data_IF_193904536449
#
_entry.id   IF_193904536449
#
_cell.length_a   1.000
_cell.length_b   1.000
_cell.length_c   1.000
_cell.angle_alpha   90.00
_cell.angle_beta   90.00
_cell.angle_gamma   90.00
#
_symmetry.space_group_name_H-M   'P 1'
#
loop_
_entity.id
_entity.type
_entity.pdbx_description
1 polymer ?
#
# COMPACT_ATOMS: atom_id res chain seq x y z
N UNK A 1 -4.19 8.77 -6.91
CA UNK A 1 -3.54 9.26 -5.71
C UNK A 1 -4.17 8.99 -4.17
N UNK A 2 -3.43 8.41 -3.30
CA UNK A 2 -4.30 7.93 -2.00
C UNK A 2 -4.35 9.39 -0.98
N UNK A 3 -5.10 9.50 -0.50
CA UNK A 3 -5.46 11.37 0.74
C UNK A 3 -5.76 10.31 2.27
N UNK A 4 -5.04 10.61 3.42
CA UNK A 4 -5.31 9.69 4.27
C UNK A 4 -6.39 11.19 5.24
N UNK A 5 -7.55 10.91 5.89
CA UNK A 5 -8.29 12.34 6.77
C UNK A 5 -8.01 11.67 8.28
N UNK A 6 -6.94 12.11 9.36
CA UNK A 6 -7.21 11.80 10.80
C UNK A 6 -8.00 12.83 11.48
N UNK A 7 -9.02 12.14 12.43
CA UNK A 7 -9.93 13.07 13.70
C UNK A 7 -8.68 13.13 14.59
N UNK A 8 -8.08 14.11 14.64
CA UNK A 8 -7.47 14.54 15.94
C UNK A 8 -7.84 15.57 17.30
N UNK A 9 -8.53 15.39 17.81
CA UNK A 9 -9.29 15.61 19.54
C UNK A 9 -10.38 17.07 18.33
N UNK A 10 -11.22 16.25 17.00
CA UNK A 10 -11.79 17.53 16.31
C UNK A 10 -11.01 18.25 15.39
N UNK A 11 -10.29 18.22 15.20
CA UNK A 11 -8.89 18.90 14.40
C UNK A 11 -8.96 17.94 12.80
N UNK A 12 -9.30 17.83 11.67
CA UNK A 12 -8.64 17.25 10.60
C UNK A 12 -7.04 17.17 10.15
N UNK A 13 -6.66 16.04 10.58
CA UNK A 13 -5.32 16.41 9.95
C UNK A 13 -5.44 15.26 8.19
N UNK A 14 -4.93 15.99 7.56
CA UNK A 14 -4.94 15.34 6.08
C UNK A 14 -3.40 15.38 5.65
N UNK A 15 -3.01 13.95 5.19
CA UNK A 15 -2.25 13.08 4.71
C UNK A 15 -2.00 12.92 3.16
N UNK A 16 -1.63 12.55 2.33
CA UNK A 16 -1.45 12.31 0.82
C UNK A 16 0.07 11.82 0.65
N UNK A 17 0.34 10.63 -0.14
CA UNK A 17 1.44 10.01 -0.73
C UNK A 17 1.87 10.96 -1.67
N UNK A 18 3.10 11.44 -1.61
CA UNK A 18 4.18 12.20 -2.67
C UNK A 18 4.07 11.49 -3.92
N UNK A 19 3.28 11.87 -4.88
CA UNK A 19 3.71 10.85 -5.96
C UNK A 19 4.67 10.87 -6.76
N UNK A 20 5.29 11.70 -6.61
CA UNK A 20 6.92 11.42 -7.53
C UNK A 20 7.53 10.53 -6.60
N UNK A 21 7.76 10.41 -5.27
CA UNK A 21 8.65 10.01 -4.47
C UNK A 21 8.13 8.31 -4.80
N UNK A 22 6.96 7.47 -4.56
CA UNK A 22 6.16 6.65 -4.43
C UNK A 22 6.48 6.30 -6.20
N UNK A 23 6.24 7.11 -7.44
CA UNK A 23 6.69 6.79 -8.61
C UNK A 23 7.93 6.29 -8.88
N UNK A 24 9.37 6.76 -8.50
CA UNK A 24 10.65 6.53 -8.50
C UNK A 24 10.89 5.37 -7.68
N UNK A 25 10.20 5.08 -6.69
CA UNK A 25 10.33 3.87 -6.28
C UNK A 25 10.01 2.89 -7.27
N UNK A 26 8.79 2.74 -7.97
CA UNK A 26 8.47 1.64 -8.47
C UNK A 26 8.26 1.61 -9.94
N UNK A 27 8.91 2.65 -10.68
CA UNK A 27 8.54 3.37 -11.90
C UNK A 27 9.66 4.07 -12.45
N UNK A 28 10.72 3.90 -11.59
CA UNK A 28 12.25 4.68 -11.83
C UNK A 28 12.33 4.75 -13.65
N UNK A 29 12.81 4.03 -13.99
CA UNK A 29 12.83 3.31 -15.66
C UNK A 29 12.17 3.99 -16.17
N UNK A 30 12.11 5.33 -16.97
CA UNK A 30 11.14 6.17 -17.72
C UNK A 30 10.13 6.58 -17.27
N UNK A 31 10.55 7.24 -15.36
CA UNK A 31 9.44 8.45 -15.20
C UNK A 31 8.77 9.56 -15.41
N UNK A 32 10.97 10.27 -16.08
CA UNK A 32 10.73 11.51 -16.78
C UNK A 32 9.89 11.92 -17.46
N UNK A 33 8.87 11.66 -18.43
CA UNK A 33 8.22 12.19 -19.55
C UNK A 33 6.39 12.60 -18.30
N UNK A 34 6.73 11.45 -17.05
CA UNK A 34 5.81 11.84 -16.53
C UNK A 34 5.86 12.71 -15.24
N UNK A 35 7.13 13.20 -15.12
CA UNK A 35 7.36 14.07 -14.11
C UNK A 35 6.18 15.20 -13.65
N UNK A 36 5.88 16.15 -14.59
CA UNK A 36 4.85 17.29 -15.19
C UNK A 36 3.78 16.58 -14.58
N UNK A 37 3.56 15.80 -15.27
CA UNK A 37 1.49 15.22 -14.96
C UNK A 37 1.69 14.22 -13.11
N UNK A 38 2.81 14.09 -12.59
CA UNK A 38 2.81 13.97 -11.09
C UNK A 38 2.22 15.36 -10.19
N UNK A 39 3.39 16.12 -10.73
CA UNK A 39 3.40 17.68 -10.10
C UNK A 39 1.96 18.03 -10.35
N UNK A 40 1.56 18.11 -11.62
CA UNK A 40 0.19 18.48 -11.84
C UNK A 40 -0.87 17.93 -10.97
N UNK A 41 -0.87 16.24 -10.74
CA UNK A 41 -1.83 15.86 -9.93
C UNK A 41 -1.57 15.97 -8.17
N UNK A 42 -0.18 16.63 -7.91
CA UNK A 42 -0.14 16.80 -6.41
C UNK A 42 -0.72 18.46 -6.07
N UNK A 43 -0.59 19.64 -7.18
CA UNK A 43 -1.28 20.26 -7.12
C UNK A 43 -2.76 20.34 -7.03
N UNK A 44 -3.14 19.70 -8.08
CA UNK A 44 -4.85 19.58 -7.89
C UNK A 44 -5.68 18.91 -6.89
N UNK A 45 -4.25 18.12 -6.16
CA UNK A 45 -5.05 17.52 -4.57
C UNK A 45 -4.91 18.57 -3.68
N UNK A 46 -3.46 19.18 -3.68
CA UNK A 46 -3.27 20.23 -2.50
C UNK A 46 -4.57 21.57 -2.82
N UNK A 47 -4.68 21.72 -4.21
CA UNK A 47 -5.96 22.73 -4.26
C UNK A 47 -7.40 22.19 -3.63
N UNK A 48 -7.51 20.98 -3.85
CA UNK A 48 -9.26 20.30 -3.71
C UNK A 48 -9.18 20.67 -2.02
N UNK A 49 -7.91 19.79 -1.34
CA UNK A 49 -8.23 19.79 0.12
C UNK A 49 -7.69 21.24 0.70
N UNK A 50 -7.40 22.35 0.30
CA UNK A 50 -7.41 23.74 0.60
C UNK A 50 -7.72 23.99 2.02
N UNK A 51 -9.37 23.79 1.64
CA UNK A 51 -10.73 24.33 2.68
C UNK A 51 -10.44 23.36 3.39
N UNK A 52 -9.68 22.25 3.80
CA UNK A 52 -9.65 21.51 5.25
C UNK A 52 -7.99 22.37 5.72
N UNK A 53 -6.79 22.77 5.21
CA UNK A 53 -5.35 23.09 5.45
C UNK A 53 -4.60 23.35 4.06
N UNK A 54 -4.11 24.31 4.16
CA UNK A 54 -3.02 24.88 3.04
C UNK A 54 -1.54 24.46 3.01
N UNK A 55 -1.57 24.46 4.08
CA UNK A 55 -0.08 24.03 4.94
C UNK A 55 0.94 22.91 4.60
N UNK A 56 0.68 22.43 3.50
CA UNK A 56 1.10 21.34 3.16
C UNK A 56 2.99 20.74 3.50
N UNK A 57 3.39 19.82 4.64
CA UNK A 57 4.72 20.22 4.79
C UNK A 57 4.99 18.75 4.69
N UNK A 58 6.03 18.25 4.10
CA UNK A 58 6.80 17.23 4.04
C UNK A 58 7.35 16.17 5.21
N UNK A 59 6.76 15.16 5.67
CA UNK A 59 6.91 14.42 6.99
C UNK A 59 6.87 13.20 6.71
N UNK A 60 7.71 11.95 7.24
CA UNK A 60 7.65 10.63 7.27
C UNK A 60 9.04 10.21 6.18
N UNK A 61 10.12 10.95 6.78
CA UNK A 61 11.35 10.48 6.24
C UNK A 61 11.61 11.37 4.72
N UNK A 62 12.42 10.85 3.96
CA UNK A 62 12.72 11.28 2.84
C UNK A 62 13.95 10.10 2.11
N UNK A 63 14.16 9.52 1.02
CA UNK A 63 15.25 9.24 0.18
C UNK A 63 15.43 10.25 -0.59
N UNK A 64 16.84 10.33 -1.09
CA UNK A 64 17.57 10.86 -2.45
C UNK A 64 16.38 9.94 -3.93
N UNK A 65 16.20 10.40 -4.66
CA UNK A 65 16.11 10.49 -5.55
C UNK A 65 16.48 8.83 -6.68
N UNK A 66 17.89 9.50 -6.37
CA UNK A 66 18.82 8.12 -6.83
C UNK A 66 18.78 7.25 -6.32
N UNK A 67 18.78 7.08 -4.95
CA UNK A 67 18.69 6.22 -3.93
C UNK A 67 17.30 5.50 -4.16
N UNK A 68 16.28 5.76 -4.85
CA UNK A 68 15.09 4.98 -5.45
C UNK A 68 15.37 3.74 -6.56
N UNK A 69 16.19 4.03 -7.37
CA UNK A 69 16.47 3.23 -8.30
C UNK A 69 16.66 1.86 -7.25
N UNK A 70 17.25 1.58 -6.86
CA UNK A 70 17.60 0.14 -6.16
C UNK A 70 17.45 -0.13 -4.65
N UNK A 71 16.35 1.16 -4.54
CA UNK A 71 16.07 1.25 -3.17
C UNK A 71 15.28 -0.18 -2.15
N UNK A 72 15.86 -0.47 -1.37
CA UNK A 72 15.86 -1.33 -0.30
C UNK A 72 16.28 -1.14 0.90
N UNK A 73 15.48 -1.41 2.09
CA UNK A 73 15.66 -0.82 3.32
C UNK A 73 17.19 -1.25 3.79
N UNK A 74 17.57 -2.46 3.80
CA UNK A 74 18.88 -2.58 3.84
C UNK A 74 19.32 -4.22 3.00
N UNK A 75 20.56 -4.59 3.37
CA UNK A 75 20.97 -5.40 2.32
C UNK A 75 20.30 -6.68 2.60
N UNK A 76 20.24 -7.73 2.07
CA UNK A 76 19.17 -8.83 2.01
C UNK A 76 17.71 -8.28 2.16
N UNK A 77 17.04 -7.16 1.68
CA UNK A 77 15.54 -7.24 1.51
C UNK A 77 15.15 -7.27 0.72
N UNK A 78 13.89 -7.53 0.20
CA UNK A 78 13.63 -7.48 -1.63
C UNK A 78 13.45 -6.18 -1.89
N UNK A 79 13.75 -6.03 -3.14
CA UNK A 79 13.11 -4.75 -4.40
C UNK A 79 11.74 -4.61 -4.47
N UNK A 80 12.02 -3.75 -4.81
CA UNK A 80 10.21 -3.39 -6.01
C UNK A 80 9.90 -4.65 -6.75
N UNK A 81 10.64 -4.94 -7.53
CA UNK A 81 10.83 -5.83 -8.23
C UNK A 81 10.88 -7.66 -7.75
N UNK A 82 10.83 -7.64 -6.69
CA UNK A 82 10.56 -9.06 -5.79
C UNK A 82 9.23 -8.74 -4.84
N UNK A 83 8.05 -8.98 -5.26
CA UNK A 83 6.58 -9.32 -5.20
C UNK A 83 6.68 -10.72 -4.41
N UNK A 84 5.54 -10.58 -3.68
CA UNK A 84 4.90 -11.97 -3.39
C UNK A 84 4.52 -12.62 -4.38
N UNK A 85 4.10 -13.18 -4.51
CA UNK A 85 3.22 -14.32 -5.25
C UNK A 85 2.10 -15.06 -4.16
N UNK A 86 0.97 -15.15 -4.46
CA UNK A 86 -0.03 -15.42 -3.24
C UNK A 86 -0.51 -16.50 -3.80
N UNK A 87 -1.47 -16.55 -5.05
CA UNK A 87 -2.19 -17.59 -5.79
C UNK A 87 -2.44 -17.31 -7.29
N UNK A 88 -2.56 -18.27 -7.60
CA UNK A 88 -2.61 -18.39 -9.40
C UNK A 88 -3.65 -19.15 -9.71
N UNK A 89 -5.07 -18.72 -10.32
CA UNK A 89 -6.14 -18.91 -10.86
C UNK A 89 -6.09 -19.73 -12.05
N UNK A 90 -7.46 -20.35 -12.56
CA UNK A 90 -7.30 -20.70 -14.06
C UNK A 90 -7.49 -19.93 -15.14
N UNK A 91 -8.22 -18.55 -14.69
CA UNK A 91 -8.29 -17.55 -15.34
C UNK A 91 -8.84 -16.07 -14.60
N UNK A 92 -8.49 -14.83 -14.84
CA UNK A 92 -8.90 -13.62 -14.54
C UNK A 92 -10.73 -13.78 -13.68
N UNK A 93 -10.82 -14.02 -14.77
CA UNK A 93 -12.67 -14.02 -14.30
C UNK A 93 -12.73 -14.66 -12.95
N UNK A 94 -12.17 -16.01 -12.72
CA UNK A 94 -12.03 -16.56 -11.49
C UNK A 94 -11.72 -15.88 -10.32
N UNK A 95 -10.26 -15.41 -10.26
CA UNK A 95 -9.33 -14.94 -9.56
C UNK A 95 -10.49 -13.65 -8.96
N UNK A 96 -10.82 -12.92 -9.86
CA UNK A 96 -11.99 -11.40 -9.85
C UNK A 96 -12.62 -12.00 -9.13
N UNK A 97 -13.73 -13.07 -9.21
CA UNK A 97 -14.80 -14.16 -8.49
C UNK A 97 -14.94 -14.07 -6.94
N UNK A 98 -13.18 -14.69 -6.90
CA UNK A 98 -13.25 -15.18 -5.34
C UNK A 98 -12.55 -14.32 -4.44
N UNK A 99 -11.51 -13.38 -5.19
CA UNK A 99 -11.17 -12.19 -4.14
C UNK A 99 -12.12 -11.37 -3.68
N UNK A 100 -13.09 -10.84 -4.76
CA UNK A 100 -14.51 -10.35 -4.66
C UNK A 100 -14.95 -11.08 -3.33
N UNK A 101 -15.75 -12.46 -3.72
CA UNK A 101 -16.04 -13.30 -2.92
C UNK A 101 -15.63 -13.09 -1.63
N UNK A 102 -14.54 -13.56 -0.83
CA UNK A 102 -13.57 -13.49 0.13
C UNK A 102 -13.57 -12.37 0.97
N UNK A 103 -13.39 -11.76 0.23
CA UNK A 103 -13.76 -9.63 1.01
C UNK A 103 -14.76 -9.25 1.24
N UNK A 104 -15.93 -9.81 0.48
CA UNK A 104 -17.55 -9.23 0.78
C UNK A 104 -17.76 -10.16 2.07
N UNK A 105 -17.23 -11.63 2.25
CA UNK A 105 -17.37 -12.23 3.59
C UNK A 105 -16.79 -12.10 4.69
N UNK A 106 -15.70 -10.69 4.51
CA UNK A 106 -14.92 -10.09 5.42
C UNK A 106 -14.28 -11.31 6.14
N UNK A 107 -13.61 -12.38 4.96
CA UNK A 107 -12.47 -13.34 5.61
C UNK A 107 -11.52 -12.81 6.35
N UNK A 108 -10.35 -13.30 7.23
CA UNK A 108 -9.42 -12.79 7.97
C UNK A 108 -9.98 -11.48 8.64
N UNK A 109 -11.07 -11.17 8.78
CA UNK A 109 -11.39 -9.93 9.54
C UNK A 109 -10.61 -8.53 8.70
N UNK A 110 -11.06 -8.86 7.25
CA UNK A 110 -10.52 -8.39 6.53
C UNK A 110 -11.81 -6.66 5.51
N UNK A 111 -11.18 -6.12 5.12
CA UNK A 111 -12.12 -5.46 4.48
C UNK A 111 -11.87 -4.52 3.19
N UNK A 112 -12.98 -4.80 2.30
CA UNK A 112 -12.72 -4.38 0.93
C UNK A 112 -12.71 -2.51 0.97
N UNK A 113 -11.69 -1.51 1.02
CA UNK A 113 -11.38 -0.36 0.76
C UNK A 113 -11.68 0.52 -0.14
N UNK A 114 -11.38 -0.31 -1.83
CA UNK A 114 -11.45 0.00 -2.70
C UNK A 114 -10.84 -1.41 -3.76
N UNK A 115 -11.47 -1.31 -4.86
CA UNK A 115 -11.07 -1.61 -5.90
C UNK A 115 -11.53 -1.48 -7.82
N UNK A 116 -9.97 -1.09 -8.12
CA UNK A 116 -9.73 -0.79 -9.57
C UNK A 116 -10.01 -2.16 -10.29
N UNK A 117 -10.26 -1.85 -11.41
CA UNK A 117 -10.39 -3.11 -12.68
C UNK A 117 -10.40 -2.39 -14.22
N UNK A 118 -9.48 -3.30 -14.73
CA UNK A 118 -8.61 -2.88 -16.04
C UNK A 118 -9.13 -4.18 -17.04
N UNK A 119 -10.41 -4.14 -16.96
CA UNK A 119 -10.67 -5.79 -17.92
C UNK A 119 -10.44 -5.93 -19.18
N UNK A 120 -9.50 -4.92 -20.20
CA UNK A 120 -9.35 -5.17 -21.24
C UNK A 120 -7.66 -5.46 -20.72
N UNK A 121 -6.84 -5.02 -20.10
CA UNK A 121 -5.85 -5.45 -19.22
C UNK A 121 -5.62 -6.68 -18.74
N UNK A 122 -7.36 -7.22 -18.13
CA UNK A 122 -7.04 -8.05 -17.23
C UNK A 122 -5.88 -7.63 -16.08
N UNK A 123 -6.46 -6.46 -15.39
CA UNK A 123 -5.49 -6.17 -14.68
C UNK A 123 -6.68 -5.72 -13.48
N UNK A 124 -6.91 -6.40 -12.13
CA UNK A 124 -7.47 -5.86 -10.90
C UNK A 124 -7.08 -5.63 -9.56
N UNK A 125 -7.00 -4.27 -9.05
CA UNK A 125 -5.67 -3.68 -8.12
C UNK A 125 -7.31 -3.97 -6.42
N UNK A 126 -7.09 -4.45 -5.50
CA UNK A 126 -7.95 -4.43 -4.08
C UNK A 126 -7.07 -3.63 -3.52
N UNK A 127 -7.58 -2.85 -2.80
CA UNK A 127 -7.25 -2.20 -1.16
C UNK A 127 -7.93 -2.77 -0.20
N UNK A 128 -7.05 -3.14 1.02
CA UNK A 128 -7.59 -4.26 2.17
C UNK A 128 -7.23 -3.74 3.19
N UNK A 129 -8.25 -3.75 4.07
CA UNK A 129 -8.07 -2.95 5.39
C UNK A 129 -8.17 -4.18 6.17
N UNK A 130 -7.14 -4.06 7.55
CA UNK A 130 -6.48 -5.16 8.06
C UNK A 130 -7.61 -5.04 9.41
N UNK A 131 -8.78 -5.54 9.45
CA UNK A 131 -9.05 -5.06 11.14
C UNK A 131 -9.37 -5.76 12.10
N UNK A 132 -8.22 -6.82 12.10
CA UNK A 132 -7.40 -7.70 13.00
C UNK A 132 -7.05 -6.96 14.19
N UNK A 133 -7.83 -7.73 15.43
CA UNK A 133 -6.97 -6.97 16.63
C UNK A 133 -5.64 -6.96 16.88
N UNK A 134 -4.83 -8.28 16.80
CA UNK A 134 -3.80 -8.76 17.39
C UNK A 134 -2.93 -8.67 16.16
N UNK A 135 -3.34 -9.07 15.13
CA UNK A 135 -2.71 -8.97 13.93
C UNK A 135 -2.42 -7.94 12.53
N UNK A 136 -3.68 -7.52 12.80
CA UNK A 136 -4.09 -6.45 12.02
C UNK A 136 -3.57 -4.95 11.98
N UNK A 137 -3.66 -3.95 11.49
CA UNK A 137 -3.73 -2.49 11.74
C UNK A 137 -3.81 -1.83 12.82
N UNK A 138 -4.22 -2.67 14.04
CA UNK A 138 -5.22 -1.81 15.63
C UNK A 138 -3.46 -2.56 15.84
N UNK A 139 -2.76 -3.47 15.83
CA UNK A 139 -1.52 -4.44 16.40
C UNK A 139 -0.46 -3.36 16.02
N UNK A 140 -0.36 -2.76 14.61
CA UNK A 140 1.03 -2.59 14.44
C UNK A 140 1.11 -0.72 14.08
N UNK A 141 -0.22 0.03 13.22
CA UNK A 141 -0.07 1.29 13.41
C UNK A 141 0.44 2.54 14.39
N UNK A 142 0.19 1.61 15.62
CA UNK A 142 0.62 2.51 16.78
C UNK A 142 1.91 3.03 16.99
N UNK A 143 2.98 1.68 16.58
CA UNK A 143 4.19 1.38 16.75
C UNK A 143 4.57 2.46 15.44
N UNK A 144 4.30 2.14 14.53
CA UNK A 144 4.77 2.46 13.02
C UNK A 144 4.31 3.89 12.51
N UNK A 145 3.71 4.56 13.44
CA UNK A 145 2.65 5.74 13.57
C UNK A 145 1.90 6.24 12.35
N UNK A 146 0.27 6.87 13.37
CA UNK A 146 -0.76 6.29 12.81
C UNK A 146 -1.26 7.96 11.69
N UNK A 147 0.11 8.62 11.55
CA UNK A 147 -0.26 9.72 10.77
C UNK A 147 -0.14 9.47 9.06
N UNK A 148 0.52 8.24 9.03
CA UNK A 148 0.82 8.12 7.64
C UNK A 148 -0.53 6.96 6.95
N UNK A 149 -2.00 7.63 7.17
CA UNK A 149 -3.11 7.33 6.84
C UNK A 149 -3.03 7.10 5.19
N UNK A 150 -2.63 7.54 4.44
CA UNK A 150 -2.08 7.57 2.88
C UNK A 150 -1.69 6.40 2.72
N UNK A 151 -0.80 6.38 3.62
CA UNK A 151 -0.06 4.64 3.60
C UNK A 151 -1.03 3.74 3.17
N UNK A 152 -2.15 4.04 4.13
CA UNK A 152 -3.21 2.20 3.78
C UNK A 152 -4.34 3.05 2.91
N UNK A 153 -4.63 1.78 2.57
CA UNK A 153 -4.44 0.30 2.49
C UNK A 153 -3.56 -0.34 1.93
N UNK A 154 -3.75 -1.76 2.65
CA UNK A 154 -1.83 -2.74 1.39
C UNK A 154 -3.06 -2.87 0.46
N UNK A 155 -2.21 -3.45 -0.68
CA UNK A 155 -2.88 -3.58 -1.96
C UNK A 155 -2.78 -5.39 -2.38
N UNK A 156 -3.32 -5.93 -2.91
CA UNK A 156 -2.58 -6.80 -3.65
C UNK A 156 -3.43 -6.42 -5.30
N UNK A 157 -2.66 -6.86 -6.63
CA UNK A 157 -3.17 -7.12 -7.43
C UNK A 157 -3.00 -8.41 -8.27
N UNK A 158 -4.18 -8.63 -9.03
CA UNK A 158 -4.10 -9.77 -9.85
C UNK A 158 -4.29 -9.13 -11.06
N UNK A 159 -3.08 -9.84 -11.88
CA UNK A 159 -3.11 -9.69 -13.23
C UNK A 159 -2.65 -11.02 -14.12
N UNK A 160 -3.47 -11.04 -15.08
CA UNK A 160 -4.15 -12.47 -15.73
C UNK A 160 -4.94 -13.22 -14.90
N UNK A 161 -3.90 -14.21 -14.26
CA UNK A 161 -3.99 -14.84 -13.40
C UNK A 161 -3.39 -15.08 -12.35
N UNK A 162 -2.61 -14.10 -11.60
CA UNK A 162 -1.27 -14.47 -11.03
C UNK A 162 -1.56 -13.05 -10.05
N UNK A 163 -2.14 -13.45 -8.72
CA UNK A 163 -2.03 -12.66 -7.32
C UNK A 163 -0.96 -12.49 -7.18
N UNK A 164 -0.09 -11.39 -7.02
CA UNK A 164 1.08 -10.43 -6.19
C UNK A 164 0.48 -9.23 -5.37
N UNK A 165 1.30 -8.90 -4.54
CA UNK A 165 1.37 -7.95 -3.54
C UNK A 165 3.01 -7.57 -3.37
N UNK A 166 3.02 -6.38 -2.77
CA UNK A 166 4.20 -6.08 -2.54
C UNK A 166 4.46 -6.06 -1.19
N UNK A 167 6.02 -6.99 -1.22
CA UNK A 167 6.47 -7.63 -0.07
C UNK A 167 6.21 -6.51 1.27
N UNK A 168 5.45 -7.12 2.69
CA UNK A 168 5.50 -6.28 3.98
C UNK A 168 6.87 -5.17 4.12
N UNK A 169 8.10 -5.88 4.68
CA UNK A 169 9.26 -5.45 4.70
C UNK A 169 9.47 -3.70 3.30
N UNK A 170 9.59 -4.43 1.95
CA UNK A 170 9.26 -3.45 0.96
C UNK A 170 8.78 -1.82 1.62
N UNK A 171 7.50 -2.58 1.77
CA UNK A 171 6.38 -0.86 1.75
C UNK A 171 6.38 -0.72 2.43
N UNK A 172 6.75 -1.37 3.80
CA UNK A 172 6.62 -0.22 5.29
C UNK A 172 7.67 0.57 5.44
N UNK A 173 9.17 -0.12 4.70
CA UNK A 173 10.33 0.48 4.71
C UNK A 173 10.10 2.24 3.71
N UNK A 174 9.49 1.45 2.83
CA UNK A 174 9.32 3.27 1.50
C UNK A 174 8.10 3.75 2.17
N UNK A 175 7.36 3.73 3.12
CA UNK A 175 6.23 4.55 3.18
C UNK A 175 6.73 4.78 5.09
N UNK A 176 7.47 4.90 5.28
CA UNK A 176 7.86 5.36 6.72
C UNK A 176 9.52 5.24 7.12
N UNK A 177 10.40 5.79 5.45
CA UNK A 177 11.77 5.64 5.68
C UNK A 177 12.65 6.35 7.20
N UNK A 178 12.01 7.18 7.62
CA UNK A 178 12.37 7.59 9.00
C UNK A 178 12.35 6.53 10.01
N UNK A 179 11.88 5.28 9.74
CA UNK A 179 12.29 4.38 11.35
C UNK A 179 12.73 3.60 11.04
N UNK A 180 13.69 3.79 12.71
CA UNK A 180 14.99 2.82 12.67
C UNK A 180 14.87 1.65 13.26
N UNK A 181 15.93 1.10 13.04
CA UNK A 181 15.82 -0.26 13.38
C UNK A 181 15.13 -1.01 14.47
N UNK A 182 15.35 -0.08 15.53
CA UNK A 182 14.48 -0.85 17.04
C UNK A 182 13.27 -0.51 16.62
N UNK A 183 12.48 0.00 15.89
CA UNK A 183 10.81 0.33 15.31
C UNK A 183 10.50 -1.18 14.86
N UNK A 184 11.25 -1.13 13.23
CA UNK A 184 11.38 -2.54 13.03
C UNK A 184 11.48 -4.01 13.38
N UNK A 185 12.21 -4.00 14.69
CA UNK A 185 12.25 -5.44 15.30
C UNK A 185 10.98 -5.13 16.18
N UNK A 186 10.45 -4.19 16.54
CA UNK A 186 9.18 -4.46 17.25
C UNK A 186 8.18 -5.17 16.13
N UNK A 187 7.78 -4.36 14.57
CA UNK A 187 7.12 -4.95 14.13
C UNK A 187 7.40 -6.01 13.03
N UNK A 188 8.37 -6.91 13.20
CA UNK A 188 8.77 -7.92 12.61
C UNK A 188 8.19 -9.23 12.26
N UNK A 189 6.72 -9.24 13.06
CA UNK A 189 5.75 -9.87 12.48
C UNK A 189 5.02 -9.46 11.35
N UNK A 190 4.89 -8.11 11.44
CA UNK A 190 3.67 -7.61 10.78
C UNK A 190 3.99 -7.74 9.22
N UNK A 191 5.06 -7.65 8.47
CA UNK A 191 5.20 -8.75 6.99
C UNK A 191 4.70 -9.30 6.67
N UNK A 192 4.91 -10.59 7.88
CA UNK A 192 4.66 -11.59 7.50
C UNK A 192 2.87 -11.59 8.02
N UNK A 193 2.54 -11.20 8.58
CA UNK A 193 0.91 -11.14 9.21
C UNK A 193 0.46 -10.51 8.34
N UNK A 194 0.55 -9.29 7.13
CA UNK A 194 0.21 -9.10 6.31
C UNK A 194 -0.38 -10.06 5.16
N UNK A 195 0.93 -11.10 4.73
CA UNK A 195 1.39 -12.05 3.46
C UNK A 195 -0.29 -12.69 3.84
N UNK A 196 -0.14 -13.07 5.32
CA UNK A 196 -1.07 -14.35 5.56
C UNK A 196 -2.50 -14.05 5.29
N UNK A 197 -2.74 -12.44 5.90
CA UNK A 197 -4.35 -11.86 5.22
C UNK A 197 -4.09 -11.69 4.07
N UNK A 198 -2.84 -11.64 3.24
CA UNK A 198 -3.69 -11.56 1.40
C UNK A 198 -3.89 -12.76 1.00
N UNK A 199 -3.17 -14.39 1.62
CA UNK A 199 -3.39 -15.32 0.98
C UNK A 199 -4.94 -15.97 1.64
N UNK A 200 -5.08 -15.38 2.77
CA UNK A 200 -6.68 -15.23 3.19
C UNK A 200 -7.52 -15.53 2.05
N UNK A 201 -7.54 -13.92 1.85
CA UNK A 201 -8.40 -13.32 0.76
C UNK A 201 -7.91 -14.38 -0.62
N UNK A 202 -7.46 -14.79 -0.80
CA UNK A 202 -7.41 -14.90 -2.27
C UNK A 202 -7.32 -16.94 -2.53
N UNK A 203 -6.86 -16.84 -1.64
CA UNK A 203 -7.11 -19.05 -1.36
C UNK A 203 -8.77 -19.41 -1.56
N UNK A 204 -8.70 -20.52 -1.75
CA UNK A 204 -10.13 -21.40 -1.72
C UNK A 204 -10.55 -21.99 -0.82
N UNK A 205 -11.18 -21.58 0.04
CA UNK A 205 -11.40 -22.82 1.15
C UNK A 205 -12.57 -23.81 0.15
N UNK A 206 -11.69 -24.95 0.78
CA UNK A 206 -12.03 -26.62 0.33
C UNK A 206 -12.89 -26.74 1.39
N UNK A 207 -14.28 -26.70 0.82
CA UNK A 207 -14.87 -27.92 2.14
C UNK A 207 -14.55 -28.95 1.99
#
# INVERSE_FOLDING_TARGET
MKVGLKNNDGQIDVSMINPEYIFYAYFYEGIDPYISKLEAMEKDVKTALSVIGDDFEPFGGFEERDDLEDYRYKIMMPYFTDPVDLTEYDSFEQGLSIIRGNLDAGIGNTVKVYEVVYPDHKVAIFGVGLLDPEDGEAAFLPIIGADHVAAMPYEIILQDKEVTMLHGRYRIALHWPELGMGTFMKIMSTPGNIEDFMLGITEFEED
#
